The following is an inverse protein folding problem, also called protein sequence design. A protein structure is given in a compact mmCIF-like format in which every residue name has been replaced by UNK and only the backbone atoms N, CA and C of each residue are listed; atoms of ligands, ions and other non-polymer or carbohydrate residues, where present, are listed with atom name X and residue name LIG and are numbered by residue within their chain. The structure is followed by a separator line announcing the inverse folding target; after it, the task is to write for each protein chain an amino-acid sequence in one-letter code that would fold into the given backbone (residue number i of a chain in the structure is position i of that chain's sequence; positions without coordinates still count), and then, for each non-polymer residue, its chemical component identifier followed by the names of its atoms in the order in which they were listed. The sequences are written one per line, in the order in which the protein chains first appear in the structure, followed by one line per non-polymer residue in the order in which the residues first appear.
data_IF_775726622399
#
_entry.id   IF_775726622399
#
_cell.length_a   1.000
_cell.length_b   1.000
_cell.length_c   1.000
_cell.angle_alpha   90.00
_cell.angle_beta   90.00
_cell.angle_gamma   90.00
#
_symmetry.space_group_name_H-M   'P 1'
#
loop_
_entity.id
_entity.type
_entity.pdbx_description
1 polymer ?
#
# COMPACT_ATOMS: atom_id res chain seq x y z
N UNK A 1 13.76 11.71 -13.17
CA UNK A 1 13.62 11.60 -11.41
C UNK A 1 14.71 11.31 -10.52
N UNK A 2 14.49 12.06 -9.60
CA UNK A 2 15.59 12.10 -8.84
C UNK A 2 15.49 10.66 -7.84
N UNK A 3 16.41 9.74 -7.29
CA UNK A 3 16.76 8.65 -6.53
C UNK A 3 15.74 8.51 -5.49
N UNK A 4 15.30 8.10 -4.88
CA UNK A 4 14.50 8.12 -3.01
C UNK A 4 15.72 7.86 -2.30
N UNK A 5 15.57 8.79 -1.48
CA UNK A 5 16.96 8.64 -0.68
C UNK A 5 16.66 7.83 0.57
N UNK A 6 18.11 7.20 1.17
CA UNK A 6 17.99 6.61 2.52
C UNK A 6 17.51 7.33 3.36
N UNK A 7 16.92 7.71 3.80
CA UNK A 7 16.47 8.87 4.63
C UNK A 7 14.74 8.83 5.48
N UNK A 8 14.59 9.43 6.81
CA UNK A 8 13.38 9.12 6.90
C UNK A 8 12.50 10.26 6.17
N UNK A 9 11.53 10.19 6.10
CA UNK A 9 10.45 11.10 5.68
C UNK A 9 8.73 10.66 5.22
N UNK A 10 8.05 11.04 4.60
CA UNK A 10 6.93 10.98 4.18
C UNK A 10 6.54 10.71 2.62
N UNK A 11 5.83 10.13 2.31
CA UNK A 11 5.74 9.62 0.90
C UNK A 11 4.04 9.85 0.03
N UNK A 12 4.30 9.99 -0.78
CA UNK A 12 2.85 10.32 -1.56
C UNK A 12 2.64 8.90 -2.78
N UNK A 13 1.45 8.51 -2.90
CA UNK A 13 0.78 7.85 -3.93
C UNK A 13 0.19 8.09 -4.78
N UNK A 14 0.37 8.75 -6.00
CA UNK A 14 0.01 9.56 -7.25
C UNK A 14 -0.72 8.41 -8.43
N UNK A 15 -2.09 7.96 -8.94
CA UNK A 15 -2.35 7.45 -9.52
C UNK A 15 -3.41 8.09 -10.81
N UNK A 16 -2.88 7.84 -12.17
CA UNK A 16 -3.29 7.89 -13.45
C UNK A 16 -4.80 7.42 -13.58
N UNK A 17 -4.68 6.12 -13.52
CA UNK A 17 -5.69 4.90 -13.30
C UNK A 17 -6.64 4.51 -11.92
N UNK A 18 -7.62 4.62 -11.48
CA UNK A 18 -8.34 4.54 -10.37
C UNK A 18 -9.01 3.00 -10.70
N UNK A 19 -8.81 2.25 -9.82
CA UNK A 19 -9.77 1.03 -9.58
C UNK A 19 -11.35 1.82 -9.30
N UNK A 20 -12.14 0.94 -10.42
CA UNK A 20 -13.41 1.01 -10.43
C UNK A 20 -14.05 1.42 -8.62
N UNK A 21 -14.13 0.87 -7.91
CA UNK A 21 -14.67 1.39 -6.36
C UNK A 21 -14.24 2.32 -5.60
N UNK A 22 -13.13 3.31 -6.32
CA UNK A 22 -11.84 3.91 -5.65
C UNK A 22 -13.50 5.52 -5.97
N UNK A 23 -13.84 5.93 -4.96
CA UNK A 23 -14.37 7.46 -4.57
C UNK A 23 -13.12 8.30 -4.15
N UNK A 24 -12.77 8.89 -5.80
CA UNK A 24 -11.53 10.25 -5.49
C UNK A 24 -12.46 11.93 -5.42
N UNK A 25 -13.49 11.95 -5.05
CA UNK A 25 -14.06 12.98 -5.07
C UNK A 25 -13.36 13.53 -3.73
N UNK A 26 -12.83 14.97 -3.85
CA UNK A 26 -12.07 15.95 -2.76
C UNK A 26 -10.58 15.21 -2.78
N UNK A 27 -10.25 14.19 -4.09
CA UNK A 27 -8.65 14.40 -3.22
C UNK A 27 -7.99 15.23 -4.21
N UNK A 28 -7.07 15.49 -3.77
CA UNK A 28 -5.77 15.83 -4.90
C UNK A 28 -5.18 15.58 -5.55
N UNK A 29 -5.61 16.21 -7.10
CA UNK A 29 -5.20 16.10 -8.36
C UNK A 29 -4.13 17.23 -8.88
N UNK A 30 -3.16 16.60 -9.45
CA UNK A 30 -2.05 17.08 -10.14
C UNK A 30 -2.22 16.61 -11.94
N UNK A 31 -2.30 17.85 -12.56
CA UNK A 31 -2.28 17.39 -14.25
C UNK A 31 -3.43 15.68 -13.84
N UNK A 32 -2.61 14.28 -14.74
CA UNK A 32 -3.41 13.37 -14.64
C UNK A 32 -3.21 12.20 -13.30
N UNK A 33 -2.88 13.02 -12.37
CA UNK A 33 -2.47 12.21 -11.04
C UNK A 33 -3.69 12.74 -9.89
N UNK A 34 -4.01 11.53 -9.34
CA UNK A 34 -5.05 12.13 -8.42
C UNK A 34 -3.82 11.31 -7.14
N UNK A 35 -3.70 11.72 -5.96
CA UNK A 35 -3.54 11.69 -4.50
C UNK A 35 -4.65 10.33 -3.60
N UNK A 36 -4.01 9.21 -3.79
CA UNK A 36 -4.97 8.65 -2.73
C UNK A 36 -4.15 7.74 -1.79
N UNK A 37 -3.26 7.72 -1.37
CA UNK A 37 -2.34 7.45 -0.01
C UNK A 37 -1.15 8.27 0.09
N UNK A 38 -0.90 8.44 1.82
CA UNK A 38 0.15 8.81 1.96
C UNK A 38 0.60 8.09 3.72
N UNK A 39 1.57 7.85 3.47
CA UNK A 39 2.71 6.98 4.16
C UNK A 39 4.09 7.56 4.69
N UNK A 40 4.64 7.26 5.75
CA UNK A 40 5.21 7.19 5.84
C UNK A 40 7.22 5.91 6.56
N UNK A 41 7.93 6.69 6.43
CA UNK A 41 9.31 5.54 6.71
C UNK A 41 10.17 6.49 7.17
N UNK A 42 10.79 5.71 8.76
CA UNK A 42 10.02 5.08 9.58
C UNK A 42 8.85 5.24 10.23
N UNK A 43 8.40 4.48 11.07
CA UNK A 43 7.02 4.21 11.81
C UNK A 43 6.87 5.28 13.11
N UNK A 44 6.42 6.00 13.66
CA UNK A 44 6.84 6.70 14.84
C UNK A 44 7.44 5.23 16.13
N UNK A 45 8.41 5.65 16.86
CA UNK A 45 9.00 4.88 18.18
C UNK A 45 7.53 4.03 18.60
N UNK A 46 7.90 3.17 19.15
CA UNK A 46 6.66 1.93 19.91
C UNK A 46 7.10 2.69 21.25
N UNK A 47 6.41 2.97 21.74
CA UNK A 47 5.58 3.75 23.54
C UNK A 47 6.15 2.48 24.37
N UNK A 48 6.44 1.30 24.19
CA UNK A 48 7.20 -0.04 24.82
C UNK A 48 8.65 0.14 24.71
N UNK A 49 9.47 1.15 24.49
CA UNK A 49 10.60 1.78 24.11
C UNK A 49 11.44 0.69 23.66
N UNK A 50 10.77 -0.46 22.94
CA UNK A 50 11.48 -1.42 21.65
C UNK A 50 12.41 -0.46 20.92
N UNK A 51 13.74 -0.63 20.37
CA UNK A 51 14.25 -0.13 18.82
C UNK A 51 13.19 -0.01 17.82
N UNK A 52 13.43 1.48 17.19
CA UNK A 52 12.69 1.35 16.27
C UNK A 52 13.20 0.42 15.05
N UNK A 53 12.32 0.31 14.13
CA UNK A 53 12.65 -0.41 12.96
C UNK A 53 13.71 0.22 12.02
N UNK A 54 14.55 -0.39 11.47
CA UNK A 54 15.43 0.76 10.44
C UNK A 54 14.80 0.22 9.42
N UNK A 55 14.35 1.34 9.38
CA UNK A 55 13.59 1.43 7.70
C UNK A 55 13.50 2.82 7.34
N UNK A 56 13.68 2.97 6.25
CA UNK A 56 13.87 4.55 5.67
C UNK A 56 12.91 4.48 4.04
N UNK A 57 12.76 5.67 3.30
CA UNK A 57 11.98 5.71 2.63
C UNK A 57 12.59 5.31 1.36
N UNK A 58 13.60 4.52 0.81
CA UNK A 58 14.27 3.68 -0.48
C UNK A 58 13.30 2.23 0.15
N UNK A 59 13.91 1.87 1.43
CA UNK A 59 13.53 0.92 1.27
C UNK A 59 11.82 0.45 1.44
N UNK A 60 11.36 1.56 1.71
CA UNK A 60 9.79 1.38 2.20
C UNK A 60 8.83 1.26 0.88
N UNK A 61 9.49 2.72 -0.13
CA UNK A 61 8.90 2.80 -1.07
C UNK A 61 9.55 1.56 -2.25
N UNK A 62 10.59 1.12 -2.35
CA UNK A 62 10.78 -0.24 -2.87
C UNK A 62 10.63 -1.67 -2.28
N UNK A 63 10.15 -1.83 -1.15
CA UNK A 63 8.97 -2.52 -0.92
C UNK A 63 7.52 -3.03 -1.57
N UNK A 64 6.75 -1.43 -1.75
CA UNK A 64 5.37 -1.23 -2.37
C UNK A 64 5.62 -1.67 -3.62
N UNK A 65 6.64 -1.23 -4.80
CA UNK A 65 6.79 -1.40 -6.15
C UNK A 65 7.56 -3.14 -5.61
N UNK A 66 7.22 -4.25 -4.65
CA UNK A 66 7.32 -5.24 -4.86
C UNK A 66 9.18 -5.37 -5.18
N UNK A 67 9.95 -4.76 -5.23
CA UNK A 67 11.64 -4.95 -4.54
C UNK A 67 11.73 -5.44 -3.11
N UNK A 68 13.23 -5.93 -3.08
CA UNK A 68 13.10 -6.42 -2.00
C UNK A 68 12.40 -7.47 -1.41
N UNK A 69 11.73 -8.50 -2.18
CA UNK A 69 10.51 -9.45 -2.17
C UNK A 69 9.40 -8.77 -1.81
N UNK A 70 9.13 -7.42 -1.79
CA UNK A 70 8.01 -6.91 -1.23
C UNK A 70 6.67 -7.29 -1.90
N UNK A 71 5.70 -7.50 -1.16
CA UNK A 71 4.34 -8.30 -1.50
C UNK A 71 3.23 -7.71 -0.66
N UNK A 72 1.49 -8.44 -0.93
CA UNK A 72 0.67 -7.57 0.09
C UNK A 72 0.63 -8.11 1.36
N UNK A 73 1.81 -9.25 1.65
CA UNK A 73 1.30 -9.62 3.59
C UNK A 73 2.15 -8.37 3.96
N UNK A 74 3.45 -7.99 3.42
CA UNK A 74 4.18 -6.58 3.97
C UNK A 74 3.51 -5.53 3.83
N UNK A 75 2.72 -5.22 2.61
CA UNK A 75 2.08 -3.74 2.51
C UNK A 75 0.55 -3.76 2.40
N UNK A 76 0.12 -3.06 2.99
CA UNK A 76 -1.22 -2.38 3.25
C UNK A 76 -2.04 -2.17 1.52
N UNK A 77 -0.89 -0.92 1.39
CA UNK A 77 -1.12 -0.62 0.10
C UNK A 77 -1.38 -1.82 -0.78
N UNK A 78 -0.49 -2.39 -1.51
CA UNK A 78 -0.31 -4.03 -2.29
C UNK A 78 -1.46 -4.54 -2.09
N UNK A 79 -1.35 -4.88 -0.85
CA UNK A 79 -2.93 -5.65 -0.98
C UNK A 79 -4.33 -5.44 -0.56
N UNK A 80 -4.48 -3.93 -0.16
CA UNK A 80 -5.65 -3.25 -0.78
C UNK A 80 -5.92 -3.19 -2.60
N UNK A 81 -4.81 -3.05 -3.46
CA UNK A 81 -4.89 -2.34 -4.76
C UNK A 81 -5.25 -4.19 -5.30
N UNK A 82 -4.47 -5.19 -4.73
CA UNK A 82 -4.61 -6.35 -5.30
C UNK A 82 -6.09 -6.87 -4.86
N UNK A 83 -7.20 -6.42 -3.78
CA UNK A 83 -8.18 -6.91 -3.81
C UNK A 83 -9.35 -5.93 -4.59
N UNK A 84 -8.70 -4.53 -4.72
CA UNK A 84 -9.55 -3.82 -5.54
C UNK A 84 -9.46 -4.13 -6.92
N UNK A 85 -8.03 -4.49 -7.78
CA UNK A 85 -8.17 -4.89 -8.94
C UNK A 85 -7.94 -6.48 -9.29
N UNK A 86 -8.82 -7.18 -8.41
CA UNK A 86 -8.88 -8.49 -8.25
C UNK A 86 -9.73 -9.26 -9.68
N UNK A 87 -10.30 -8.63 -9.76
CA UNK A 87 -11.88 -8.67 -11.20
C UNK A 87 -10.91 -8.38 -11.78
N UNK A 88 -10.34 -7.17 -11.85
CA UNK A 88 -9.55 -6.63 -13.67
C UNK A 88 -8.57 -7.26 -13.87
N UNK A 89 -7.43 -7.63 -12.81
CA UNK A 89 -6.33 -8.14 -13.25
C UNK A 89 -6.23 -10.10 -12.51
N UNK A 90 -7.18 -10.31 -12.67
CA UNK A 90 -7.31 -11.96 -12.33
C UNK A 90 -6.28 -12.40 -10.77
N UNK A 91 -6.40 -11.34 -10.21
CA UNK A 91 -5.88 -11.39 -8.54
C UNK A 91 -6.67 -12.32 -7.62
N UNK A 92 -5.70 -12.74 -7.22
CA UNK A 92 -6.57 -13.35 -5.79
C UNK A 92 -5.39 -14.05 -4.65
N UNK A 93 -5.48 -13.88 -3.61
CA UNK A 93 -4.96 -13.54 -2.13
C UNK A 93 -4.33 -15.04 -2.09
N UNK A 94 -3.45 -15.74 -1.89
CA UNK A 94 -3.22 -17.09 -1.35
C UNK A 94 -2.23 -17.01 -0.51
N UNK A 95 -2.23 -18.50 0.37
CA UNK A 95 -1.67 -18.56 1.55
C UNK A 95 0.27 -19.05 0.88
N UNK A 96 1.41 -19.73 0.92
CA UNK A 96 2.19 -19.43 0.32
C UNK A 96 3.25 -20.00 1.58
N UNK A 97 3.86 -21.03 0.99
CA UNK A 97 5.67 -21.50 1.47
C UNK A 97 4.81 -22.63 2.98
N UNK A 98 4.93 -21.80 4.20
CA UNK A 98 4.30 -22.60 5.36
C UNK A 98 3.01 -22.30 5.58
N UNK A 99 2.52 -21.68 4.81
CA UNK A 99 0.82 -21.03 4.98
C UNK A 99 0.99 -20.41 5.64
N UNK A 100 1.15 -19.35 6.61
CA UNK A 100 1.40 -18.63 7.33
C UNK A 100 1.32 -17.01 6.58
N UNK A 101 2.38 -16.74 5.48
CA UNK A 101 2.22 -16.15 4.75
C UNK A 101 0.84 -15.91 3.53
N UNK A 102 0.30 -14.59 3.22
CA UNK A 102 -1.05 -14.47 2.76
C UNK A 102 -0.41 -13.09 1.72
N UNK A 103 -0.13 -13.49 0.58
CA UNK A 103 0.51 -12.87 -1.03
C UNK A 103 -0.54 -13.38 -2.12
N UNK A 104 -0.34 -11.85 -2.89
CA UNK A 104 -0.89 -12.61 -4.42
C UNK A 104 -0.39 -13.73 -5.12
N UNK A 105 1.02 -14.41 -4.95
CA UNK A 105 1.59 -15.31 -5.32
C UNK A 105 1.86 -14.85 -6.70
N UNK A 106 1.86 -15.73 -7.86
CA UNK A 106 2.22 -15.17 -9.20
C UNK A 106 1.61 -13.79 -9.93
N UNK A 107 0.49 -13.22 -8.81
CA UNK A 107 -0.45 -12.34 -9.47
C UNK A 107 0.46 -10.84 -8.45
N UNK A 108 1.91 -10.86 -7.65
CA UNK A 108 2.64 -9.70 -7.29
C UNK A 108 3.70 -9.19 -8.33
N UNK A 109 3.65 -9.86 -9.34
CA UNK A 109 4.16 -9.64 -11.17
C UNK A 109 3.59 -8.84 -11.53
N UNK A 110 2.24 -9.08 -11.63
CA UNK A 110 0.94 -8.62 -12.50
C UNK A 110 0.51 -7.26 -11.75
N UNK A 111 0.89 -7.35 -10.41
CA UNK A 111 0.16 -6.01 -9.79
C UNK A 111 1.37 -5.04 -9.73
N UNK A 112 2.65 -5.18 -9.91
CA UNK A 112 4.11 -4.42 -10.06
C UNK A 112 3.84 -3.78 -11.37
N UNK A 113 3.39 -4.58 -12.79
CA UNK A 113 3.40 -3.65 -13.78
C UNK A 113 2.11 -3.00 -14.00
N UNK A 114 1.12 -3.09 -13.30
CA UNK A 114 0.14 -2.18 -13.22
C UNK A 114 0.52 -0.97 -12.11
N UNK A 115 1.09 -1.33 -11.06
CA UNK A 115 1.90 -0.36 -10.60
C UNK A 115 2.90 0.71 -11.09
N UNK A 116 3.26 0.11 -12.12
CA UNK A 116 4.87 0.98 -12.94
C UNK A 116 3.87 1.88 -13.76
N UNK A 117 3.11 1.19 -14.40
CA UNK A 117 2.59 1.78 -15.54
C UNK A 117 1.47 2.83 -15.61
N UNK A 118 0.91 2.66 -13.84
CA UNK A 118 -0.74 3.59 -13.52
C UNK A 118 -0.11 4.52 -12.52
N UNK A 119 0.70 4.76 -11.33
CA UNK A 119 1.92 5.31 -10.19
C UNK A 119 2.60 5.65 -10.36
N UNK A 120 2.65 7.01 -9.72
CA UNK A 120 3.98 7.55 -9.21
C UNK A 120 3.96 7.90 -7.69
N UNK A 121 5.17 8.22 -7.48
CA UNK A 121 5.46 8.48 -5.81
C UNK A 121 6.15 9.92 -5.93
N UNK A 122 5.50 10.40 -4.97
CA UNK A 122 6.34 11.12 -4.22
C UNK A 122 6.80 11.62 -3.03
N UNK A 123 8.09 12.63 -2.65
CA UNK A 123 8.57 11.95 -1.35
C UNK A 123 9.15 13.53 -0.77
N UNK A 124 8.90 13.63 0.63
CA UNK A 124 9.86 14.34 1.51
C UNK A 124 10.98 14.21 2.62
N UNK A 125 11.86 14.50 2.69
CA UNK A 125 12.68 14.23 3.71
C UNK A 125 11.95 14.77 4.97
N UNK A 126 11.70 14.04 6.15
CA UNK A 126 11.69 14.85 7.36
C UNK A 126 12.06 13.83 8.66
N UNK A 127 12.97 13.95 9.63
CA UNK A 127 13.44 13.40 10.65
C UNK A 127 12.17 12.99 11.07
N UNK A 128 10.92 13.40 11.60
CA UNK A 128 9.84 12.98 12.35
C UNK A 128 8.92 13.02 11.51
N UNK A 129 8.50 11.97 10.43
CA UNK A 129 7.74 11.85 9.60
C UNK A 129 6.10 11.93 9.67
N UNK A 130 6.17 11.21 10.99
CA UNK A 130 4.86 11.09 11.79
C UNK A 130 3.95 12.15 12.17
N UNK A 131 4.74 13.57 12.59
CA UNK A 131 4.35 14.53 12.80
C UNK A 131 3.20 14.98 11.46
N UNK A 132 4.40 15.19 9.84
CA UNK A 132 3.96 15.33 8.59
C UNK A 132 2.95 14.34 8.41
N UNK A 133 2.57 13.68 8.70
CA UNK A 133 2.09 12.30 8.24
C UNK A 133 0.21 12.98 9.07
N UNK A 134 0.20 13.23 10.38
CA UNK A 134 -0.82 14.19 10.72
C UNK A 134 -1.42 14.89 10.18
N UNK A 135 -0.52 16.10 9.69
CA UNK A 135 -0.59 17.07 8.70
C UNK A 135 -1.51 16.81 7.82
N UNK A 136 -0.85 15.60 6.57
CA UNK A 136 -1.68 15.32 5.91
C UNK A 136 -3.03 14.67 5.97
N UNK A 137 -2.40 13.88 6.56
CA UNK A 137 -3.96 12.97 6.89
C UNK A 137 -4.89 13.95 7.44
N UNK A 138 -5.07 14.85 7.97
CA UNK A 138 -6.20 15.97 8.62
C UNK A 138 -6.70 16.68 7.14
N UNK A 139 -5.74 17.36 6.59
CA UNK A 139 -6.00 18.30 5.57
C UNK A 139 -6.42 17.73 4.30
N UNK A 140 -6.23 16.14 3.66
CA UNK A 140 -6.32 15.99 2.50
C UNK A 140 -7.27 14.56 2.97
N UNK A 141 -7.82 14.60 1.51
CA UNK A 141 -8.85 13.57 1.40
C UNK A 141 -8.23 12.44 0.76
N UNK A 142 -7.97 11.27 1.76
CA UNK A 142 -7.07 10.48 1.18
C UNK A 142 -7.68 9.22 1.53
N UNK A 143 -8.29 8.62 0.39
CA UNK A 143 -9.45 7.11 0.51
C UNK A 143 -8.79 6.00 0.91
N UNK A 144 -7.17 5.80 0.71
CA UNK A 144 -6.80 4.84 1.05
C UNK A 144 -5.45 5.07 2.42
N UNK A 145 -5.80 5.69 3.47
CA UNK A 145 -5.36 5.95 4.52
C UNK A 145 -6.56 5.70 5.04
N UNK A 146 -6.26 4.42 5.84
CA UNK A 146 -7.27 3.43 6.37
C UNK A 146 -8.13 4.52 8.10
N UNK A 147 -7.64 5.78 8.06
CA UNK A 147 -8.11 6.42 9.33
C UNK A 147 -9.44 6.97 9.20
N UNK A 148 -10.48 6.33 9.15
CA UNK A 148 -11.38 7.10 9.20
C UNK A 148 -12.96 6.28 9.08
N UNK A 149 -14.06 6.38 9.04
CA UNK A 149 -15.19 5.03 8.82
C UNK A 149 -15.78 5.53 7.78
N UNK A 150 -15.34 5.76 6.61
CA UNK A 150 -16.36 6.19 5.40
C UNK A 150 -16.48 5.01 4.88
N UNK A 151 -17.74 5.28 4.16
CA UNK A 151 -18.36 3.65 2.99
C UNK A 151 -17.76 3.09 2.42
N UNK A 152 -16.51 3.50 1.46
CA UNK A 152 -15.52 3.50 1.42
C UNK A 152 -14.58 2.41 1.75
N UNK A 153 -14.34 3.16 2.83
CA UNK A 153 -13.15 2.27 4.13
C UNK A 153 -13.60 0.94 4.70
N UNK A 154 -15.03 1.01 4.77
CA UNK A 154 -15.89 0.08 5.57
C UNK A 154 -16.01 -1.37 4.57
N UNK A 155 -16.10 -0.90 3.09
CA UNK A 155 -16.51 -1.89 1.81
C UNK A 155 -14.68 -2.41 1.52
N UNK A 156 -13.92 -1.65 1.76
CA UNK A 156 -12.24 -1.74 1.35
C UNK A 156 -11.90 -2.86 2.75
N UNK A 157 -12.40 -2.57 3.81
CA UNK A 157 -11.70 -3.67 5.24
C UNK A 157 -12.38 -5.21 4.57
N UNK A 158 -13.88 -5.11 4.19
CA UNK A 158 -15.18 -6.15 3.57
C UNK A 158 -14.35 -6.73 3.00
N UNK A 159 -14.16 -6.30 1.97
CA UNK A 159 -13.14 -7.17 0.60
C UNK A 159 -11.59 -7.80 1.30
N UNK A 160 -11.05 -6.98 2.16
CA UNK A 160 -9.70 -7.27 2.36
C UNK A 160 -9.95 -8.69 3.08
N UNK A 161 -11.15 -8.61 3.73
CA UNK A 161 -11.41 -10.16 5.09
C UNK A 161 -11.64 -10.76 4.50
N UNK A 162 -12.40 -11.08 3.61
CA UNK A 162 -13.72 -11.69 2.49
C UNK A 162 -12.28 -12.35 1.94
N UNK A 163 -11.39 -11.53 0.82
CA UNK A 163 -10.51 -12.17 0.22
C UNK A 163 -9.26 -13.38 1.34
N UNK A 164 -8.91 -12.55 2.13
CA UNK A 164 -8.14 -13.49 3.47
C UNK A 164 -8.58 -14.80 4.16
N UNK A 165 -10.22 -14.89 4.18
CA UNK A 165 -10.73 -15.88 4.30
C UNK A 165 -10.92 -16.66 3.13
N UNK A 166 -11.19 -16.25 2.26
CA UNK A 166 -11.06 -17.29 0.83
C UNK A 166 -9.53 -17.87 0.28
N UNK A 167 -8.47 -16.80 0.63
CA UNK A 167 -7.20 -17.63 1.21
C UNK A 167 -7.05 -18.56 1.99
N UNK A 168 -7.54 -18.42 3.01
CA UNK A 168 -7.78 -19.61 4.81
C UNK A 168 -7.97 -21.18 3.77
N UNK A 169 -9.48 -20.80 2.92
CA UNK A 169 -9.69 -22.09 2.24
C UNK A 169 -8.80 -23.08 0.93
N UNK A 170 -8.30 -21.92 0.54
CA UNK A 170 -7.63 -22.52 -0.83
C UNK A 170 -6.13 -23.53 -0.36
N UNK A 171 -5.75 -24.37 -1.16
CA UNK A 171 -4.66 -24.92 -1.27
C UNK A 171 -3.53 -24.24 -0.51
N UNK A 172 -2.46 -24.35 0.16
CA UNK A 172 -1.37 -23.72 0.08
C UNK A 172 -0.38 -23.93 -0.95
N UNK A 173 0.23 -23.15 -1.08
CA UNK A 173 1.20 -23.13 -2.74
C UNK A 173 2.59 -23.40 -1.91
N UNK A 174 3.56 -23.77 -2.56
CA UNK A 174 4.43 -24.53 -1.97
C UNK A 174 5.61 -23.56 -2.28
N UNK A 175 5.44 -23.14 -3.50
CA UNK A 175 6.74 -21.59 -4.27
C UNK A 175 5.61 -20.71 -5.24
N UNK A 176 6.23 -19.65 -5.72
CA UNK A 176 5.93 -18.91 -7.24
C UNK A 176 6.67 -17.89 -7.25
#
# INVERSE_FOLDING_TARGET
PSPVPSAPGAYGWWFRSLPAAVDATGCEVRDDLTLLHVGISPTPPPASGKRPVSQDLHKRIRYHFGGARGNADGSSLRKSLGVLLAKELGLELRRIGSGKQITLAGGEAVLNQWMSDNTLVSWVVRPEPWVFEEELTTNLVLPWNLQGDTAFHQELKRLRRDAMVKAGKLRVLKEW
#
